data_IF_183075431973
#
_entry.id   IF_183075431973
#
_cell.length_a   1.000
_cell.length_b   1.000
_cell.length_c   1.000
_cell.angle_alpha   90.00
_cell.angle_beta   90.00
_cell.angle_gamma   90.00
#
_symmetry.space_group_name_H-M   'P 1'
#
loop_
_entity.id
_entity.type
_entity.pdbx_description
1 polymer ?
#
# COMPACT_ATOMS: atom_id res chain seq x y z
N UNK A 1 -3.02 -0.98 -11.00
CA UNK A 1 -2.61 -2.74 -11.00
C UNK A 1 -1.73 -2.43 -12.23
N UNK A 2 -0.61 -2.64 -12.30
CA UNK A 2 0.45 -3.32 -13.24
C UNK A 2 0.62 -4.66 -13.43
N UNK A 3 0.28 -4.73 -13.79
CA UNK A 3 0.66 -6.63 -14.38
C UNK A 3 1.33 -6.34 -15.27
N UNK A 4 2.36 -6.39 -15.72
CA UNK A 4 3.41 -6.96 -16.75
C UNK A 4 2.78 -8.15 -17.66
N UNK A 5 3.20 -7.48 -19.40
CA UNK A 5 2.68 -8.50 -20.18
C UNK A 5 2.93 -10.33 -19.57
N UNK A 6 3.39 -10.34 -18.92
CA UNK A 6 3.70 -11.48 -18.78
C UNK A 6 3.04 -11.92 -17.36
N UNK A 7 2.28 -11.17 -16.70
CA UNK A 7 1.37 -11.79 -15.64
C UNK A 7 2.05 -11.36 -14.10
N UNK A 8 2.75 -10.93 -14.14
CA UNK A 8 4.01 -11.27 -12.48
C UNK A 8 3.83 -9.72 -12.15
N UNK A 9 3.69 -9.54 -10.75
CA UNK A 9 3.60 -8.65 -10.34
C UNK A 9 4.82 -7.87 -10.44
N UNK A 10 4.93 -6.47 -10.65
CA UNK A 10 6.35 -6.21 -10.89
C UNK A 10 6.40 -5.78 -9.37
N UNK A 11 6.30 -6.34 -8.26
CA UNK A 11 6.75 -5.98 -6.68
C UNK A 11 7.12 -7.50 -6.82
N UNK A 12 6.88 -8.41 -7.35
CA UNK A 12 8.15 -9.98 -6.96
C UNK A 12 9.39 -9.87 -7.71
N UNK A 13 9.55 -9.32 -8.38
CA UNK A 13 11.05 -9.42 -9.06
C UNK A 13 12.24 -8.38 -8.76
N UNK A 14 11.39 -7.21 -7.78
CA UNK A 14 13.02 -6.50 -7.49
C UNK A 14 13.03 -7.08 -5.59
N UNK A 15 11.96 -8.02 -4.66
CA UNK A 15 12.88 -8.26 -3.73
C UNK A 15 13.77 -9.71 -3.88
N UNK A 16 14.30 -9.71 -5.01
CA UNK A 16 15.65 -10.39 -4.98
C UNK A 16 16.57 -9.62 -4.32
N UNK A 17 16.95 -9.31 -3.24
CA UNK A 17 17.99 -8.26 -2.40
C UNK A 17 18.29 -9.23 -1.01
N UNK A 18 19.04 -10.33 -1.62
CA UNK A 18 19.74 -11.09 -0.64
C UNK A 18 19.55 -10.14 0.43
N UNK A 19 19.26 -10.65 1.46
CA UNK A 19 18.82 -10.17 2.80
C UNK A 19 19.69 -11.11 3.77
N UNK A 20 20.85 -10.58 4.67
CA UNK A 20 21.37 -11.29 5.04
C UNK A 20 20.73 -11.18 6.37
N UNK A 21 21.05 -12.00 7.68
CA UNK A 21 21.12 -12.01 8.77
C UNK A 21 20.91 -10.97 9.66
N UNK A 22 22.39 -10.19 9.66
CA UNK A 22 22.86 -9.47 10.06
C UNK A 22 22.18 -8.30 9.69
N UNK A 23 21.66 -7.30 8.43
CA UNK A 23 20.83 -6.89 7.68
C UNK A 23 19.13 -6.47 8.13
N UNK A 24 19.00 -8.00 8.59
CA UNK A 24 17.22 -7.83 9.06
C UNK A 24 17.77 -8.21 10.51
N UNK A 25 18.76 -8.21 11.63
CA UNK A 25 19.02 -7.73 13.04
C UNK A 25 19.35 -6.43 13.32
N UNK A 26 20.21 -5.59 12.38
CA UNK A 26 20.20 -4.39 12.17
C UNK A 26 18.64 -3.70 12.24
N UNK A 27 18.14 -3.83 10.92
CA UNK A 27 16.30 -3.73 11.21
C UNK A 27 15.45 -3.96 12.55
N UNK A 28 15.58 -4.90 12.95
CA UNK A 28 15.24 -5.16 14.21
C UNK A 28 15.90 -4.59 15.35
N UNK A 29 16.75 -4.46 15.40
CA UNK A 29 17.28 -3.51 16.60
C UNK A 29 17.17 -1.93 16.17
N UNK A 30 17.32 -1.78 15.59
CA UNK A 30 16.44 -0.03 14.97
C UNK A 30 15.14 0.23 14.93
N UNK A 31 13.96 -0.73 15.17
CA UNK A 31 12.97 -0.65 15.21
C UNK A 31 12.88 -0.85 16.97
N UNK A 32 13.65 -1.59 17.51
CA UNK A 32 13.13 -1.81 19.31
C UNK A 32 13.91 -0.33 19.62
N UNK A 33 14.44 0.51 19.14
CA UNK A 33 15.53 1.30 19.66
C UNK A 33 14.84 2.47 19.31
N UNK A 34 14.01 2.50 18.30
CA UNK A 34 13.26 3.57 17.89
C UNK A 34 14.01 4.65 17.11
N UNK A 35 15.32 4.14 16.28
CA UNK A 35 16.05 4.88 15.83
C UNK A 35 15.91 4.59 14.13
N UNK A 36 14.86 4.02 13.76
CA UNK A 36 14.51 3.53 12.58
C UNK A 36 13.77 4.68 12.24
N UNK A 37 14.47 5.39 10.38
CA UNK A 37 14.03 5.90 9.85
C UNK A 37 13.69 5.38 8.18
N UNK A 38 12.60 5.31 8.25
CA UNK A 38 12.52 5.63 6.75
C UNK A 38 13.09 6.41 5.84
N UNK A 39 13.52 5.98 4.60
CA UNK A 39 14.13 6.89 3.43
C UNK A 39 13.02 7.17 2.31
N UNK A 40 13.32 8.34 1.67
CA UNK A 40 12.10 8.87 0.90
C UNK A 40 12.38 8.21 -0.02
N UNK A 41 10.98 8.14 -0.94
CA UNK A 41 11.13 7.37 -1.90
C UNK A 41 11.54 7.56 -3.59
N UNK A 42 12.49 6.95 -4.09
CA UNK A 42 13.11 7.54 -5.28
C UNK A 42 12.05 7.32 -6.40
N UNK A 43 12.06 9.09 -7.18
CA UNK A 43 11.14 9.08 -7.99
C UNK A 43 11.36 8.53 -9.33
N UNK A 44 10.57 8.05 -10.20
CA UNK A 44 10.78 7.46 -11.44
C UNK A 44 9.33 7.83 -12.25
N UNK A 45 9.85 8.00 -13.53
CA UNK A 45 8.80 8.27 -14.26
C UNK A 45 8.41 6.96 -15.37
N UNK A 46 7.23 6.48 -15.35
CA UNK A 46 7.07 5.64 -16.01
C UNK A 46 6.35 5.74 -17.67
N UNK A 47 6.31 5.85 -18.67
CA UNK A 47 5.60 5.84 -19.69
C UNK A 47 4.19 5.35 -19.52
N UNK A 48 3.28 5.90 -19.85
CA UNK A 48 1.74 5.28 -19.56
C UNK A 48 1.74 4.97 -21.36
N UNK A 49 0.92 3.65 -21.50
CA UNK A 49 0.72 2.86 -22.98
C UNK A 49 -0.32 3.69 -23.29
N UNK A 50 -0.24 3.96 -24.38
CA UNK A 50 -0.92 4.51 -25.63
C UNK A 50 -1.26 6.47 -25.34
N UNK A 51 -0.10 6.77 -24.28
CA UNK A 51 -0.12 8.07 -24.19
C UNK A 51 1.51 8.98 -23.92
N UNK A 52 1.17 10.17 -24.42
CA UNK A 52 2.52 11.23 -24.09
C UNK A 52 2.83 11.52 -22.75
N UNK A 53 1.86 11.23 -21.89
CA UNK A 53 1.95 11.02 -20.70
C UNK A 53 2.82 10.53 -19.50
N UNK A 54 3.60 10.82 -19.11
CA UNK A 54 4.81 9.98 -18.28
C UNK A 54 3.80 10.10 -16.75
N UNK A 55 3.63 8.45 -16.01
CA UNK A 55 3.51 7.94 -14.77
C UNK A 55 4.45 8.54 -13.52
N UNK A 56 3.96 9.08 -12.55
CA UNK A 56 4.68 9.45 -11.61
C UNK A 56 5.08 8.07 -10.29
N UNK A 57 6.25 7.24 -10.20
CA UNK A 57 6.25 6.33 -9.67
C UNK A 57 7.54 6.15 -8.21
N UNK A 58 7.19 5.92 -7.48
CA UNK A 58 7.89 6.34 -5.97
C UNK A 58 8.59 5.29 -5.73
N UNK A 59 9.93 4.79 -5.90
CA UNK A 59 10.58 3.73 -5.73
C UNK A 59 11.10 3.53 -4.42
N UNK A 60 11.11 2.49 -2.90
CA UNK A 60 11.18 2.75 -2.01
C UNK A 60 12.53 1.73 -1.58
N UNK A 61 13.68 1.85 -0.99
CA UNK A 61 14.13 1.35 -0.36
C UNK A 61 13.44 -0.50 0.03
N UNK A 62 15.26 -1.57 -0.34
CA UNK A 62 14.62 -2.49 0.30
C UNK A 62 14.73 -2.64 1.57
N UNK A 63 14.62 -2.08 2.60
CA UNK A 63 14.34 -2.08 3.81
C UNK A 63 13.30 -1.73 3.87
N UNK A 64 13.13 -0.60 3.89
CA UNK A 64 11.50 0.00 3.80
C UNK A 64 10.57 -0.60 3.50
N UNK A 65 10.48 -1.29 2.15
CA UNK A 65 9.49 -2.22 1.69
C UNK A 65 9.70 -3.35 2.35
N UNK A 66 10.54 -3.78 3.02
CA UNK A 66 10.40 -4.78 4.35
C UNK A 66 9.19 -4.48 5.34
N UNK A 67 10.11 -3.69 5.76
CA UNK A 67 9.51 -2.82 7.50
C UNK A 67 7.99 -2.77 6.44
N UNK A 68 7.59 -2.09 6.00
CA UNK A 68 6.52 -1.95 5.09
C UNK A 68 5.30 -3.25 5.63
N UNK A 69 5.96 -3.94 4.65
CA UNK A 69 5.42 -5.14 4.31
C UNK A 69 4.95 -6.22 5.88
N UNK A 70 5.82 -5.98 6.48
CA UNK A 70 5.49 -6.30 7.73
C UNK A 70 4.52 -5.34 8.96
N UNK A 71 4.48 -4.20 8.40
CA UNK A 71 3.57 -2.91 8.94
C UNK A 71 1.80 -3.76 7.98
N UNK A 72 1.98 -3.63 7.15
CA UNK A 72 1.04 -3.91 6.38
C UNK A 72 -0.10 -5.29 6.95
N UNK A 73 0.74 -6.51 7.15
CA UNK A 73 0.79 -7.70 7.51
C UNK A 73 -0.45 -7.13 9.11
N UNK A 74 -0.23 -6.65 9.88
CA UNK A 74 -0.40 -6.33 10.75
C UNK A 74 -1.68 -5.30 10.96
N UNK A 75 -1.55 -4.41 10.17
CA UNK A 75 -2.94 -3.80 9.48
C UNK A 75 -3.84 -4.47 8.85
N UNK A 76 -3.55 -5.48 8.02
CA UNK A 76 -4.34 -6.68 7.28
C UNK A 76 -5.55 -7.34 8.49
N UNK A 77 -4.59 -7.92 9.57
CA UNK A 77 -5.00 -9.00 10.67
C UNK A 77 -6.11 -7.73 11.18
N UNK A 78 -6.10 -6.75 11.70
CA UNK A 78 -6.54 -5.58 12.22
C UNK A 78 -8.05 -5.44 11.79
N UNK A 79 -7.77 -5.16 10.63
CA UNK A 79 -9.18 -4.18 9.78
C UNK A 79 -9.51 -5.32 8.41
N UNK A 80 -8.94 -6.35 7.80
CA UNK A 80 -9.86 -7.39 7.24
C UNK A 80 -11.33 -7.46 7.97
N UNK A 81 -11.71 -7.91 8.90
CA UNK A 81 -12.50 -8.42 9.42
C UNK A 81 -13.59 -7.21 9.43
N UNK A 82 -13.23 -5.94 9.01
CA UNK A 82 -14.06 -5.18 9.24
C UNK A 82 -14.70 -4.10 7.94
N UNK A 83 -13.78 -4.64 7.30
CA UNK A 83 -13.74 -3.95 5.56
C UNK A 83 -15.07 -4.93 5.01
N UNK A 84 -15.73 -3.87 4.64
CA UNK A 84 -17.08 -4.19 3.71
C UNK A 84 -17.27 -5.61 3.02
N UNK A 85 -17.70 -6.31 2.57
CA UNK A 85 -17.68 -7.44 1.82
C UNK A 85 -18.09 -7.17 0.43
N UNK A 86 -18.54 -5.86 0.09
CA UNK A 86 -18.53 -5.09 -1.16
C UNK A 86 -16.81 -4.77 -1.55
N UNK A 87 -16.26 -4.83 -0.54
CA UNK A 87 -14.58 -4.04 -1.15
C UNK A 87 -13.63 -5.05 -1.29
N UNK A 88 -13.12 -4.88 -2.49
CA UNK A 88 -12.51 -5.86 -3.41
C UNK A 88 -11.27 -5.83 -3.50
N UNK A 89 -10.73 -4.41 -3.29
CA UNK A 89 -9.18 -3.62 -3.54
C UNK A 89 -8.18 -3.74 -2.84
N UNK A 90 -6.92 -4.91 -3.26
CA UNK A 90 -5.61 -4.58 -2.33
C UNK A 90 -6.22 -6.19 -0.98
N UNK A 91 -6.93 -6.63 -1.07
CA UNK A 91 -7.33 -7.40 0.11
C UNK A 91 -7.09 -9.03 -0.41
N UNK A 92 -6.58 -9.63 0.77
CA UNK A 92 -6.18 -11.21 0.82
C UNK A 92 -7.51 -12.05 0.34
N UNK A 93 -7.42 -12.80 -0.71
CA UNK A 93 -8.48 -13.47 -1.32
C UNK A 93 -9.79 -12.83 -2.57
N UNK A 94 -9.52 -11.49 -2.62
CA UNK A 94 -9.98 -10.37 -3.09
C UNK A 94 -9.56 -10.36 -4.94
N UNK A 95 -10.38 -10.15 -5.83
CA UNK A 95 -9.36 -9.70 -7.06
C UNK A 95 -10.95 -8.88 -7.97
N UNK A 96 -10.33 -8.77 -8.90
CA UNK A 96 -11.36 -7.87 -10.25
C UNK A 96 -12.15 -9.09 -10.51
N UNK A 97 -12.11 -9.79 -10.94
CA UNK A 97 -12.79 -11.25 -10.94
C UNK A 97 -13.89 -11.29 -9.82
N UNK A 98 -13.33 -11.48 -8.96
CA UNK A 98 -14.43 -11.32 -7.40
C UNK A 98 -15.58 -10.24 -7.48
N UNK A 99 -14.80 -9.36 -7.78
CA UNK A 99 -15.56 -7.90 -7.89
C UNK A 99 -16.51 -7.71 -8.95
N UNK A 100 -16.25 -8.27 -9.94
CA UNK A 100 -17.31 -9.08 -11.12
C UNK A 100 -18.20 -9.75 -11.00
N UNK A 101 -18.00 -10.61 -10.34
CA UNK A 101 -18.76 -12.13 -10.00
C UNK A 101 -19.86 -11.50 -9.14
N UNK A 102 -19.81 -10.52 -8.36
CA UNK A 102 -20.75 -10.10 -7.13
C UNK A 102 -21.70 -8.90 -7.99
N UNK A 103 -20.87 -8.47 -8.66
CA UNK A 103 -21.73 -7.08 -9.77
C UNK A 103 -22.59 -8.11 -10.31
N UNK A 104 -22.39 -9.22 -11.19
CA UNK A 104 -23.04 -10.07 -11.64
C UNK A 104 -24.37 -10.48 -10.95
N UNK A 105 -24.35 -10.64 -9.79
CA UNK A 105 -24.53 -11.41 -8.93
C UNK A 105 -26.18 -10.49 -8.59
N UNK A 106 -26.11 -9.06 -8.05
CA UNK A 106 -25.89 -8.11 -7.41
C UNK A 106 -26.70 -7.06 -8.15
N UNK A 107 -26.85 -6.99 -9.32
CA UNK A 107 -26.90 -5.77 -10.02
C UNK A 107 -27.99 -6.36 -11.54
N UNK A 108 -28.88 -7.54 -11.17
CA UNK A 108 -29.45 -8.38 -12.12
C UNK A 108 -30.82 -7.36 -11.49
N UNK A 109 -31.57 -7.14 -12.66
CA UNK A 109 -32.51 -5.70 -12.91
C UNK A 109 -32.61 -4.50 -12.81
N UNK A 110 -31.19 -4.37 -12.56
CA UNK A 110 -31.01 -3.09 -12.29
C UNK A 110 -30.70 -1.69 -13.48
N UNK A 111 -31.46 -1.06 -13.74
CA UNK A 111 -31.50 -0.34 -14.99
C UNK A 111 -30.53 1.06 -15.06
N UNK A 112 -29.85 1.55 -13.80
CA UNK A 112 -28.93 2.83 -13.62
C UNK A 112 -27.78 2.23 -12.57
N UNK A 113 -27.26 2.54 -12.71
CA UNK A 113 -25.49 2.77 -11.82
C UNK A 113 -25.40 3.95 -11.60
N UNK A 114 -24.56 4.49 -10.40
CA UNK A 114 -23.64 5.64 -10.16
C UNK A 114 -22.20 5.01 -10.31
N UNK A 115 -21.54 6.00 -10.98
CA UNK A 115 -19.79 5.21 -10.88
C UNK A 115 -19.20 6.12 -10.67
N UNK A 116 -18.25 6.75 -9.21
CA UNK A 116 -17.95 7.57 -8.65
C UNK A 116 -15.80 7.31 -8.90
N UNK A 117 -15.51 8.19 -9.29
CA UNK A 117 -13.95 8.01 -8.21
C UNK A 117 -13.30 9.64 -7.66
N UNK A 118 -12.96 9.19 -6.84
CA UNK A 118 -11.51 10.28 -6.29
C UNK A 118 -10.17 10.24 -7.20
N UNK A 119 -10.77 11.84 -6.92
CA UNK A 119 -9.67 12.79 -7.86
C UNK A 119 -8.19 12.48 -7.20
N UNK A 120 -6.87 11.95 -7.29
CA UNK A 120 -6.00 12.39 -7.00
C UNK A 120 -6.22 11.95 -5.38
N UNK A 121 -6.30 11.15 -5.01
CA UNK A 121 -6.84 10.67 -3.92
C UNK A 121 -5.53 10.00 -2.98
N UNK A 122 -4.39 9.96 -3.17
CA UNK A 122 -2.98 9.42 -2.48
C UNK A 122 -2.23 10.80 -2.64
N UNK A 123 -2.56 12.10 -3.40
CA UNK A 123 -1.94 13.34 -2.92
C UNK A 123 -2.44 14.10 -2.20
N UNK A 124 -4.35 13.86 -1.93
CA UNK A 124 -4.74 14.39 -1.64
C UNK A 124 -5.08 14.05 -0.11
N UNK A 125 -4.68 13.57 0.53
CA UNK A 125 -5.26 12.49 1.83
C UNK A 125 -4.12 13.23 2.72
N UNK A 126 -5.22 13.56 3.96
CA UNK A 126 -4.13 14.55 4.56
C UNK A 126 -3.80 13.36 5.70
N UNK A 127 -2.62 13.43 6.01
CA UNK A 127 -1.54 12.34 7.03
C UNK A 127 -2.53 12.36 8.72
N UNK A 128 -2.75 13.11 8.68
CA UNK A 128 -3.58 13.30 10.25
C UNK A 128 -4.69 13.05 10.41
N UNK A 129 -5.54 12.51 9.75
CA UNK A 129 -6.68 11.43 9.08
C UNK A 129 -6.79 10.85 9.52
N UNK A 130 -5.54 10.18 8.64
CA UNK A 130 -5.09 8.30 8.51
C UNK A 130 -4.56 8.57 9.97
N UNK A 131 -3.65 8.88 10.54
CA UNK A 131 -3.19 8.40 11.52
C UNK A 131 -4.65 8.67 12.70
N UNK A 132 -5.22 9.36 12.85
CA UNK A 132 -6.78 9.61 13.50
C UNK A 132 -7.47 7.99 13.83
N UNK A 133 -7.65 7.96 12.29
CA UNK A 133 -8.44 6.42 11.93
C UNK A 133 -7.66 5.61 12.88
N UNK A 134 -6.50 5.28 12.47
CA UNK A 134 -5.40 3.95 13.17
C UNK A 134 -5.89 3.87 14.76
N UNK A 135 -5.63 5.23 15.19
CA UNK A 135 -5.72 5.44 17.03
C UNK A 135 -7.13 5.14 16.59
N UNK A 136 -8.08 5.20 16.62
CA UNK A 136 -9.33 4.40 17.02
C UNK A 136 -9.44 3.15 17.66
N UNK A 137 -8.16 1.78 17.04
CA UNK A 137 -8.27 0.68 16.75
C UNK A 137 -6.72 0.02 17.50
N UNK A 138 -5.55 1.01 17.69
CA UNK A 138 -4.69 0.49 17.47
C UNK A 138 -4.00 1.51 19.14
N UNK A 139 -3.72 1.62 20.22
CA UNK A 139 -3.27 1.84 21.05
C UNK A 139 -1.88 2.36 21.46
N UNK A 140 -1.39 1.29 20.45
CA UNK A 140 0.27 1.50 20.64
C UNK A 140 0.89 2.87 19.56
N UNK A 141 1.19 3.81 20.96
CA UNK A 141 1.40 4.56 20.18
C UNK A 141 2.89 4.57 19.65
N UNK A 142 3.52 3.71 19.69
CA UNK A 142 5.17 3.51 18.72
C UNK A 142 5.22 3.15 17.61
N UNK A 143 4.17 2.46 17.71
CA UNK A 143 3.37 1.39 15.63
C UNK A 143 2.92 2.72 15.07
N UNK A 144 1.96 3.25 15.50
CA UNK A 144 1.38 4.76 15.03
C UNK A 144 2.76 5.81 14.42
N UNK A 145 3.94 5.80 15.51
CA UNK A 145 4.65 6.58 15.57
C UNK A 145 5.61 6.41 14.17
N UNK A 146 5.84 4.98 14.07
CA UNK A 146 6.13 4.16 12.82
C UNK A 146 5.30 4.86 11.41
N UNK A 147 4.68 4.47 11.27
CA UNK A 147 3.87 4.86 10.58
C UNK A 147 3.54 6.32 9.87
N UNK A 148 3.74 7.08 10.90
CA UNK A 148 3.91 8.76 10.88
C UNK A 148 5.06 8.80 9.65
N UNK A 149 6.39 8.37 10.37
CA UNK A 149 7.83 8.31 10.08
C UNK A 149 7.64 8.22 8.85
N UNK A 150 7.22 6.79 8.18
CA UNK A 150 6.26 6.20 6.83
C UNK A 150 5.78 7.72 5.82
N UNK A 151 4.62 7.98 6.55
CA UNK A 151 4.11 8.96 5.77
C UNK A 151 5.12 10.30 5.12
N UNK A 152 5.73 10.80 6.10
CA UNK A 152 6.46 12.11 6.18
C UNK A 152 7.72 11.52 5.67
N UNK A 153 8.28 10.61 4.99
CA UNK A 153 9.29 10.21 4.34
C UNK A 153 9.81 10.65 3.18
N UNK A 154 8.22 11.29 2.73
CA UNK A 154 7.78 11.90 0.94
C UNK A 154 8.75 11.06 -0.21
N UNK A 155 9.22 11.96 -1.11
CA UNK A 155 9.42 11.21 -2.30
C UNK A 155 11.07 12.56 -2.46
N UNK A 156 12.09 11.66 -3.25
CA UNK A 156 13.48 12.82 -3.73
C UNK A 156 13.56 12.89 -5.15
N UNK A 157 13.17 13.73 -5.87
CA UNK A 157 13.07 13.97 -6.77
C UNK A 157 14.52 13.25 -7.48
#
# INVERSE_FOLDING_TARGET
MCISSTGQCIWTKQLRISMSNERINGIIASLRDRSYRPKPAKRVYIAKKNSNKKRLLGIQSGNDKLVQEVVKMILESIYEPVFSNKSHGFRPNRSCQTALMQIQKTFTGTNWFVEGDIHAYFDSFDHHVIVEILKKRIDDEMFIQLIWKFLKAGIIA
#
